data_IF_737521472254
#
_entry.id   IF_737521472254
#
_cell.length_a   1.000
_cell.length_b   1.000
_cell.length_c   1.000
_cell.angle_alpha   90.00
_cell.angle_beta   90.00
_cell.angle_gamma   90.00
#
_symmetry.space_group_name_H-M   'P 1'
#
loop_
_entity.id
_entity.type
_entity.pdbx_description
1 polymer ?
#
# COMPACT_ATOMS: atom_id res chain seq x y z
N UNK A 1 21.87 1.02 16.25
CA UNK A 1 21.60 0.36 14.98
C UNK A 1 20.69 1.81 13.72
N UNK A 2 21.00 1.83 13.26
CA UNK A 2 20.03 3.25 12.78
C UNK A 2 18.83 2.69 11.94
N UNK A 3 17.76 3.33 12.22
CA UNK A 3 16.25 2.82 11.69
C UNK A 3 15.72 3.39 10.16
N UNK A 4 15.62 2.32 9.35
CA UNK A 4 15.22 2.65 8.42
C UNK A 4 14.49 3.61 8.38
N UNK A 5 14.52 5.12 7.24
CA UNK A 5 13.34 5.80 7.39
C UNK A 5 12.09 5.25 6.89
N UNK A 6 10.76 5.33 7.61
CA UNK A 6 9.41 4.80 7.11
C UNK A 6 8.32 6.28 6.32
N UNK A 7 8.29 6.08 4.97
CA UNK A 7 7.08 7.25 4.90
C UNK A 7 6.30 7.20 5.41
N UNK A 8 6.15 9.01 6.08
CA UNK A 8 4.76 8.79 7.19
C UNK A 8 3.75 8.97 6.63
N UNK A 9 3.47 9.31 5.05
CA UNK A 9 2.45 9.54 4.40
C UNK A 9 1.78 7.93 3.64
N UNK A 10 2.73 7.02 3.67
CA UNK A 10 2.49 5.61 2.76
C UNK A 10 0.74 5.04 3.10
N UNK A 11 0.72 5.02 4.68
CA UNK A 11 -0.08 4.18 5.09
C UNK A 11 -1.95 4.80 4.73
N UNK A 12 -1.34 6.30 4.92
CA UNK A 12 -3.18 7.06 4.28
C UNK A 12 -3.42 7.39 2.61
N UNK A 13 -2.13 6.90 2.21
CA UNK A 13 -1.99 6.84 0.68
C UNK A 13 -2.85 5.39 0.21
N UNK A 14 -2.23 4.49 0.61
CA UNK A 14 -2.98 3.51 0.60
C UNK A 14 -4.48 3.41 0.75
N UNK A 15 -4.55 3.30 2.16
CA UNK A 15 -5.95 3.82 2.19
C UNK A 15 -6.85 4.50 1.03
N UNK A 16 -5.99 5.63 0.92
CA UNK A 16 -6.64 6.74 -0.18
C UNK A 16 -6.71 5.78 -1.71
N UNK A 17 -6.15 5.07 -1.88
CA UNK A 17 -5.86 4.48 -3.33
C UNK A 17 -7.05 3.62 -3.17
N UNK A 18 -7.48 2.70 -2.48
CA UNK A 18 -8.77 1.48 -1.65
C UNK A 18 -9.57 2.54 -1.61
N UNK A 19 -10.01 3.26 -1.35
CA UNK A 19 -10.96 4.12 -1.25
C UNK A 19 -11.33 5.16 -2.75
N UNK A 20 -10.83 5.19 -3.34
CA UNK A 20 -10.66 5.97 -4.56
C UNK A 20 -11.38 4.89 -5.57
N UNK A 21 -10.67 3.51 -4.88
CA UNK A 21 -11.45 2.51 -6.23
C UNK A 21 -12.42 1.53 -5.96
N UNK A 22 -13.09 2.30 -4.95
CA UNK A 22 -14.33 1.71 -4.17
C UNK A 22 -14.16 0.36 -4.10
N UNK A 23 -12.65 -0.11 -3.54
CA UNK A 23 -12.82 -1.87 -2.94
C UNK A 23 -12.83 -1.66 -1.68
N UNK A 24 -13.36 -2.83 -0.89
CA UNK A 24 -13.06 -3.21 0.09
C UNK A 24 -11.56 -3.64 0.20
N UNK A 25 -11.52 -4.15 1.64
CA UNK A 25 -9.87 -4.52 1.87
C UNK A 25 -9.66 -6.10 1.28
N UNK A 26 -10.74 -6.55 1.49
CA UNK A 26 -11.11 -8.63 1.24
C UNK A 26 -10.78 -7.94 -0.88
N UNK A 27 -11.38 -6.82 -1.27
CA UNK A 27 -11.39 -6.85 -2.94
C UNK A 27 -10.61 -6.19 -3.51
N UNK A 28 -9.26 -5.58 -2.44
CA UNK A 28 -7.80 -5.49 -2.97
C UNK A 28 -7.00 -5.94 -2.63
N UNK A 29 -7.06 -7.32 -1.59
CA UNK A 29 -6.49 -8.40 -1.87
C UNK A 29 -6.21 -8.77 -3.23
N UNK A 30 -7.49 -9.30 -3.89
CA UNK A 30 -7.58 -9.83 -4.74
C UNK A 30 -7.09 -8.80 -6.02
N UNK A 31 -7.51 -7.84 -5.92
CA UNK A 31 -6.83 -6.81 -6.97
C UNK A 31 -5.26 -6.82 -7.40
N UNK A 32 -4.46 -6.63 -5.99
CA UNK A 32 -3.74 -6.68 -6.11
C UNK A 32 -2.92 -7.53 -6.99
N UNK A 33 -3.41 -8.96 -6.67
CA UNK A 33 -3.09 -9.92 -7.27
C UNK A 33 -1.41 -10.30 -6.72
N UNK A 34 -1.20 -10.37 -5.60
CA UNK A 34 0.24 -10.53 -5.46
C UNK A 34 0.30 -12.08 -4.98
N UNK A 35 1.14 -12.85 -5.34
CA UNK A 35 1.51 -14.21 -5.45
C UNK A 35 2.53 -14.99 -5.17
N UNK A 36 3.60 -13.75 -4.42
CA UNK A 36 5.01 -14.10 -3.90
C UNK A 36 4.48 -15.13 -2.35
N UNK A 37 3.83 -14.84 -1.71
CA UNK A 37 3.02 -14.98 -0.12
C UNK A 37 1.28 -15.21 -0.08
N UNK A 38 0.60 -15.34 0.54
CA UNK A 38 -0.24 -15.22 1.16
C UNK A 38 -0.60 -13.91 1.81
N UNK A 39 -1.75 -13.04 1.43
CA UNK A 39 -1.96 -11.64 1.88
C UNK A 39 -3.72 -11.56 2.13
N UNK A 40 -4.04 -10.95 3.21
CA UNK A 40 -5.21 -11.24 3.60
C UNK A 40 -5.68 -9.86 4.19
N UNK A 41 -6.80 -9.79 4.15
CA UNK A 41 -7.48 -8.41 4.52
C UNK A 41 -6.93 -7.74 5.70
N UNK A 42 -6.61 -8.64 6.98
CA UNK A 42 -6.31 -8.30 8.36
C UNK A 42 -4.73 -7.07 7.64
N UNK A 43 -3.81 -8.17 6.86
CA UNK A 43 -2.76 -7.25 6.79
C UNK A 43 -2.81 -5.83 5.83
N UNK A 44 -3.83 -6.04 5.02
CA UNK A 44 -4.46 -4.50 4.27
C UNK A 44 -4.14 -3.11 5.55
N UNK A 45 -5.24 -3.74 6.41
CA UNK A 45 -5.74 -2.69 7.90
C UNK A 45 -4.30 -2.15 8.54
N UNK A 46 -3.20 -3.32 8.51
CA UNK A 46 -1.98 -2.92 8.91
C UNK A 46 -1.10 -2.21 8.25
N UNK A 47 -1.25 -2.03 7.13
CA UNK A 47 -0.91 -1.40 6.12
C UNK A 47 -1.27 0.13 6.00
N UNK A 48 -2.60 0.16 6.15
CA UNK A 48 -3.71 1.19 5.95
C UNK A 48 -3.28 1.87 7.23
N UNK A 49 -2.83 1.21 8.25
CA UNK A 49 -3.04 2.12 10.06
C UNK A 49 -1.54 2.31 10.56
N UNK A 50 -0.42 1.60 9.25
CA UNK A 50 0.87 2.17 9.48
C UNK A 50 1.57 1.25 10.88
N UNK A 51 0.77 0.23 11.07
CA UNK A 51 1.48 -0.56 11.65
C UNK A 51 2.14 -1.80 11.26
N UNK A 52 2.39 -1.71 10.10
CA UNK A 52 3.13 -2.79 9.14
C UNK A 52 3.43 -1.98 7.81
N UNK A 53 4.58 -2.00 7.66
CA UNK A 53 4.74 -1.59 6.19
C UNK A 53 4.72 -2.53 4.74
N UNK A 54 3.85 -2.32 4.13
CA UNK A 54 3.93 -3.33 3.07
C UNK A 54 5.32 -3.78 2.82
N UNK A 55 5.52 -4.73 2.20
CA UNK A 55 6.45 -5.24 1.36
C UNK A 55 6.85 -4.58 -0.13
N UNK A 56 7.91 -4.66 -0.19
CA UNK A 56 8.80 -3.95 -1.56
C UNK A 56 7.28 -4.68 -2.74
N UNK A 57 7.17 -5.45 -3.31
CA UNK A 57 6.72 -5.59 -4.38
C UNK A 57 4.86 -5.84 -3.72
N UNK A 58 4.45 -5.47 -2.63
CA UNK A 58 2.99 -5.38 -2.74
C UNK A 58 3.35 -3.81 -2.69
N UNK A 59 4.00 -2.85 -3.10
CA UNK A 59 4.14 -1.10 -3.15
C UNK A 59 3.88 -1.31 -4.30
N UNK A 60 4.41 -2.25 -5.58
CA UNK A 60 4.53 -1.95 -6.91
C UNK A 60 3.43 -2.39 -7.20
N UNK A 61 2.49 -3.47 -6.46
CA UNK A 61 1.22 -4.13 -6.60
C UNK A 61 0.26 -2.73 -6.91
N UNK A 62 0.09 -1.83 -5.63
CA UNK A 62 -0.31 -0.63 -5.35
C UNK A 62 -0.18 0.17 -6.36
N UNK A 63 0.89 0.40 -6.47
CA UNK A 63 1.06 1.42 -7.61
C UNK A 63 0.93 1.23 -8.62
N UNK A 64 0.80 -0.24 -9.44
CA UNK A 64 0.20 0.01 -10.88
C UNK A 64 -1.44 -0.68 -10.86
N UNK A 65 -1.75 -0.84 -9.67
CA UNK A 65 -2.97 -0.97 -10.02
C UNK A 65 -4.19 0.51 -9.51
N UNK A 66 -3.35 1.56 -9.10
CA UNK A 66 -3.67 2.78 -8.96
C UNK A 66 -3.10 3.57 -10.07
N UNK A 67 -1.98 3.24 -11.12
CA UNK A 67 -1.61 3.85 -12.60
C UNK A 67 -0.84 4.66 -11.88
N UNK A 68 0.17 5.17 -11.40
CA UNK A 68 0.89 5.98 -10.65
C UNK A 68 2.54 5.06 -10.47
N UNK A 69 3.73 6.00 -10.22
CA UNK A 69 4.66 4.97 -10.03
C UNK A 69 5.00 5.10 -8.45
N UNK A 70 5.64 4.10 -7.94
CA UNK A 70 5.80 4.20 -6.63
C UNK A 70 6.57 4.75 -6.14
N UNK A 71 7.34 6.13 -7.12
CA UNK A 71 7.95 7.20 -5.92
C UNK A 71 6.91 8.07 -5.44
N UNK A 72 5.49 8.04 -5.88
CA UNK A 72 4.01 8.89 -5.24
C UNK A 72 3.99 8.19 -4.37
N UNK A 73 3.89 6.89 -4.04
CA UNK A 73 3.84 6.40 -2.48
C UNK A 73 4.79 6.68 -1.41
N UNK A 74 6.00 6.68 -1.88
CA UNK A 74 7.02 6.76 -0.82
C UNK A 74 7.65 7.96 -0.75
N UNK A 75 7.53 8.68 -1.63
CA UNK A 75 8.07 10.31 -1.38
C UNK A 75 6.87 10.87 -0.65
N UNK A 76 7.23 11.21 0.45
CA UNK A 76 6.07 12.20 1.20
C UNK A 76 5.61 13.61 1.15
N UNK A 77 6.85 13.95 0.16
CA UNK A 77 6.89 15.33 -1.30
C UNK A 77 5.38 15.15 -2.31
N UNK A 78 5.22 14.15 -2.34
CA UNK A 78 4.36 13.92 -3.52
C UNK A 78 3.49 13.00 -3.18
N UNK A 79 1.91 13.38 -3.60
CA UNK A 79 0.40 13.88 -3.17
C UNK A 79 -0.05 12.53 -4.41
N UNK A 80 -0.89 11.95 -4.12
CA UNK A 80 -1.68 10.99 -5.00
C UNK A 80 -2.80 11.77 -6.12
#
# INVERSE_FOLDING_TARGET
MAKRPVPKKLAKKLAQIRSRLGLSQTEIVKALNYKASPLYPAQISQFESGRREPPLMVLLAYAKLAGISTDVLIDDKQNL
#
